data_IF_478643849666
#
_entry.id   IF_478643849666
#
_cell.length_a   1.000
_cell.length_b   1.000
_cell.length_c   1.000
_cell.angle_alpha   90.00
_cell.angle_beta   90.00
_cell.angle_gamma   90.00
#
_symmetry.space_group_name_H-M   'P 1'
#
loop_
_entity.id
_entity.type
_entity.pdbx_description
1 polymer ?
#
# COMPACT_ATOMS: atom_id res chain seq x y z
N UNK A 1 14.52 -10.67 66.10
CA UNK A 1 13.99 -11.87 65.23
C UNK A 1 13.79 -10.77 63.97
N UNK A 2 14.26 -11.10 62.93
CA UNK A 2 13.93 -10.27 61.14
C UNK A 2 12.98 -10.60 61.49
N UNK A 3 11.77 -9.55 60.91
CA UNK A 3 10.90 -9.47 60.01
C UNK A 3 11.13 -9.58 58.72
N UNK A 4 10.80 -10.73 57.77
CA UNK A 4 10.76 -10.78 57.06
C UNK A 4 9.47 -10.18 56.05
N UNK A 5 9.80 -9.07 55.02
CA UNK A 5 9.16 -8.56 54.45
C UNK A 5 8.91 -8.80 53.30
N UNK A 6 7.79 -9.94 52.65
CA UNK A 6 7.54 -10.05 51.35
C UNK A 6 7.72 -9.22 50.29
N UNK A 7 8.90 -8.76 49.47
CA UNK A 7 8.73 -8.20 48.29
C UNK A 7 7.98 -8.31 47.51
N UNK A 8 6.44 -8.17 47.78
CA UNK A 8 5.86 -8.56 46.57
C UNK A 8 6.37 -7.61 44.83
N UNK A 9 7.57 -8.46 44.45
CA UNK A 9 7.89 -7.47 43.35
C UNK A 9 6.20 -7.76 42.01
N UNK A 10 5.85 -6.42 41.90
CA UNK A 10 4.38 -6.82 41.08
C UNK A 10 5.19 -6.52 40.09
N UNK A 11 5.59 -7.79 38.93
CA UNK A 11 5.83 -7.63 37.57
C UNK A 11 4.63 -7.23 36.42
N UNK A 12 4.73 -5.74 36.48
CA UNK A 12 3.99 -5.04 35.99
C UNK A 12 4.08 -5.84 34.02
N UNK A 13 3.08 -6.68 34.00
CA UNK A 13 3.04 -6.78 32.46
C UNK A 13 2.49 -5.50 31.49
N UNK A 14 3.71 -4.83 31.12
CA UNK A 14 3.59 -3.47 30.27
C UNK A 14 2.91 -4.80 29.32
N UNK A 15 1.33 -4.41 29.08
CA UNK A 15 0.60 -4.59 27.80
C UNK A 15 0.90 -4.17 26.46
N UNK A 16 2.18 -4.71 25.55
CA UNK A 16 2.08 -3.94 24.49
C UNK A 16 1.15 -3.98 23.43
N UNK A 17 1.18 -2.78 23.50
CA UNK A 17 -0.65 -2.58 22.82
C UNK A 17 0.39 -3.25 21.17
N UNK A 18 -0.45 -4.12 20.28
CA UNK A 18 0.24 -4.07 18.59
C UNK A 18 0.27 -2.90 18.51
N UNK A 19 1.64 -2.53 17.94
CA UNK A 19 1.53 -1.75 16.83
C UNK A 19 0.71 -1.70 15.54
N UNK A 20 -0.69 -1.51 15.16
CA UNK A 20 -0.84 -1.33 14.35
C UNK A 20 -0.45 -0.51 13.06
N UNK A 21 0.35 -1.26 12.50
CA UNK A 21 1.38 -0.10 10.58
C UNK A 21 -0.22 0.63 10.63
N UNK A 22 -0.23 1.73 10.84
CA UNK A 22 -1.25 2.73 10.10
C UNK A 22 -1.08 2.66 8.64
N UNK A 23 -1.98 1.90 8.47
CA UNK A 23 -2.55 1.66 6.58
C UNK A 23 -2.15 2.86 5.82
N UNK A 24 -1.20 3.11 5.00
CA UNK A 24 -0.79 3.98 4.53
C UNK A 24 -1.76 4.27 3.54
N UNK A 25 -2.71 5.79 3.66
CA UNK A 25 -3.74 5.70 2.54
C UNK A 25 -3.54 6.10 1.31
N UNK A 26 -4.87 5.99 0.38
CA UNK A 26 -4.37 6.19 -0.61
C UNK A 26 -4.29 7.36 -1.43
N UNK A 27 -4.34 8.50 -0.63
CA UNK A 27 -3.79 9.81 -1.11
C UNK A 27 -1.98 9.85 -0.93
N UNK A 28 -1.78 8.99 0.15
CA UNK A 28 -0.21 9.08 -0.03
C UNK A 28 0.59 7.88 -1.05
N UNK A 29 -0.19 7.06 -1.24
CA UNK A 29 0.51 6.41 -2.56
C UNK A 29 0.29 7.24 -3.93
N UNK A 30 -1.10 7.85 -3.77
CA UNK A 30 -0.84 8.94 -5.27
C UNK A 30 0.03 9.68 -5.20
N UNK A 31 0.64 10.55 -3.81
CA UNK A 31 1.58 11.29 -3.67
C UNK A 31 2.69 10.72 -4.76
N UNK A 32 3.09 9.31 -3.86
CA UNK A 32 4.36 8.49 -4.12
C UNK A 32 4.48 8.59 -5.42
N UNK A 33 3.41 7.61 -6.09
CA UNK A 33 3.27 7.58 -7.85
C UNK A 33 3.34 8.73 -8.68
N UNK A 34 3.43 9.84 -7.90
CA UNK A 34 3.70 11.21 -8.95
C UNK A 34 5.05 11.49 -9.10
N UNK A 35 6.27 10.83 -8.82
CA UNK A 35 7.55 11.18 -8.89
C UNK A 35 7.82 11.51 -10.42
N UNK A 36 8.65 11.82 -10.81
CA UNK A 36 9.40 12.54 -12.44
C UNK A 36 9.84 11.28 -12.62
N UNK A 37 8.81 11.10 -14.21
CA UNK A 37 9.46 9.99 -15.02
C UNK A 37 10.64 10.40 -16.04
N UNK A 38 11.01 11.22 -16.07
CA UNK A 38 12.28 11.56 -16.54
C UNK A 38 13.23 12.58 -15.94
N UNK A 39 14.55 12.69 -16.46
CA UNK A 39 15.28 13.72 -15.50
C UNK A 39 15.78 13.24 -14.25
N UNK A 40 17.05 13.61 -14.15
CA UNK A 40 17.12 13.27 -12.99
C UNK A 40 16.53 13.54 -10.98
N UNK A 41 16.05 12.61 -10.50
CA UNK A 41 15.52 12.35 -9.21
C UNK A 41 16.11 12.74 -8.18
N UNK A 42 15.93 13.88 -7.55
CA UNK A 42 16.13 13.67 -5.82
C UNK A 42 16.26 12.42 -5.06
N UNK A 43 16.84 12.49 -4.10
CA UNK A 43 16.35 11.18 -3.15
C UNK A 43 15.37 10.89 -2.78
N UNK A 44 14.53 11.78 -2.37
CA UNK A 44 13.14 11.92 -1.97
C UNK A 44 12.51 11.22 -3.05
N UNK A 45 12.34 11.82 -4.45
CA UNK A 45 11.93 11.33 -5.74
C UNK A 45 11.84 9.78 -5.99
N UNK A 46 13.76 9.34 -5.58
CA UNK A 46 13.54 7.88 -5.93
C UNK A 46 13.27 7.32 -4.72
N UNK A 47 12.82 7.81 -3.33
CA UNK A 47 12.12 6.49 -2.66
C UNK A 47 10.76 6.84 -2.87
N UNK A 48 10.17 8.16 -3.01
CA UNK A 48 8.67 7.97 -3.67
C UNK A 48 8.40 6.92 -5.11
N UNK A 49 9.50 7.11 -5.94
CA UNK A 49 9.37 6.07 -7.06
C UNK A 49 9.08 4.47 -6.32
N UNK A 50 10.71 4.52 -5.50
CA UNK A 50 10.80 3.00 -5.01
C UNK A 50 9.11 2.71 -4.26
N UNK A 51 8.78 3.74 -3.43
CA UNK A 51 7.38 2.92 -2.56
C UNK A 51 6.31 2.64 -3.59
N UNK A 52 6.52 3.50 -4.53
CA UNK A 52 5.24 3.65 -5.96
C UNK A 52 5.14 2.31 -5.99
N UNK A 53 5.94 1.74 -7.06
CA UNK A 53 6.35 0.47 -7.85
C UNK A 53 6.20 -0.54 -6.87
N UNK A 54 6.88 -0.82 -5.77
CA UNK A 54 7.07 -2.23 -4.55
C UNK A 54 5.66 -2.11 -4.61
N UNK A 55 4.85 -1.25 -3.84
CA UNK A 55 3.68 -1.60 -3.44
C UNK A 55 2.97 -1.71 -4.83
N UNK A 56 2.31 -1.40 -5.81
CA UNK A 56 1.96 -1.78 -6.87
C UNK A 56 2.76 -2.87 -7.32
N UNK A 57 3.98 -3.30 -7.04
CA UNK A 57 4.50 -5.26 -8.00
C UNK A 57 3.75 -5.88 -7.01
N UNK A 58 4.31 -5.52 -5.36
CA UNK A 58 3.65 -6.56 -4.34
C UNK A 58 1.71 -6.81 -4.23
N UNK A 59 1.24 -5.79 -4.90
CA UNK A 59 0.17 -5.53 -4.50
C UNK A 59 -1.03 -6.65 -5.97
N UNK A 60 -0.20 -6.53 -6.82
CA UNK A 60 -0.40 -7.36 -8.13
C UNK A 60 -0.04 -8.74 -8.26
N UNK A 61 1.38 -9.14 -7.37
CA UNK A 61 1.48 -10.25 -7.28
C UNK A 61 0.71 -10.93 -6.08
N UNK A 62 0.35 -10.10 -5.30
CA UNK A 62 -0.35 -11.08 -4.11
C UNK A 62 -1.40 -11.35 -5.11
N UNK A 63 -2.17 -10.60 -5.79
CA UNK A 63 -3.60 -10.61 -6.16
C UNK A 63 -3.44 -11.74 -7.06
N UNK A 64 -2.50 -11.97 -7.76
CA UNK A 64 -2.39 -13.34 -8.79
C UNK A 64 -2.10 -14.57 -7.98
N UNK A 65 -2.46 -14.34 -6.69
CA UNK A 65 -2.02 -16.22 -5.75
C UNK A 65 -3.13 -16.36 -5.16
N UNK A 66 -4.58 -15.37 -5.15
CA UNK A 66 -5.72 -15.49 -4.07
C UNK A 66 -6.66 -16.09 -5.35
N UNK A 67 -7.11 -17.31 -4.30
CA UNK A 67 -8.27 -18.09 -5.16
C UNK A 67 -9.31 -17.53 -5.31
N UNK A 68 -10.38 -18.16 -6.30
CA UNK A 68 -11.44 -17.12 -7.01
C UNK A 68 -11.48 -16.47 -8.04
N UNK A 69 -12.31 -15.79 -8.82
CA UNK A 69 -12.29 -15.11 -9.27
C UNK A 69 -11.08 -13.71 -9.51
N UNK A 70 -10.37 -13.57 -10.63
CA UNK A 70 -9.57 -12.36 -10.45
C UNK A 70 -9.82 -10.86 -10.49
N UNK A 71 -10.28 -9.75 -9.65
CA UNK A 71 -10.52 -8.57 -9.43
C UNK A 71 -10.02 -7.78 -10.61
N UNK A 72 -8.89 -7.85 -11.49
CA UNK A 72 -8.38 -7.49 -12.53
C UNK A 72 -7.54 -8.38 -13.49
N UNK A 73 -7.19 -7.55 -14.61
CA UNK A 73 -6.54 -8.80 -15.82
C UNK A 73 -5.22 -7.81 -16.57
N UNK A 74 -4.60 -7.90 -16.12
CA UNK A 74 -3.38 -6.56 -16.21
C UNK A 74 -2.50 -7.84 -17.36
N UNK A 75 -2.58 -7.03 -18.91
CA UNK A 75 -1.55 -7.86 -19.54
C UNK A 75 -0.31 -8.06 -19.32
N UNK A 76 0.43 -9.14 -19.74
CA UNK A 76 1.56 -9.00 -19.72
C UNK A 76 3.13 -8.56 -20.13
N UNK A 77 2.31 -7.73 -21.16
CA UNK A 77 3.55 -6.40 -21.83
C UNK A 77 3.44 -4.84 -20.99
N UNK A 78 2.14 -4.76 -19.84
CA UNK A 78 2.16 -3.99 -18.97
C UNK A 78 3.51 -3.45 -18.29
N UNK A 79 4.13 -2.56 -18.08
CA UNK A 79 5.45 -2.35 -17.23
C UNK A 79 4.91 -2.01 -15.55
N UNK A 80 5.15 -1.70 -15.01
CA UNK A 80 5.15 -0.84 -13.57
C UNK A 80 4.90 0.30 -13.85
N UNK A 81 6.04 1.28 -14.45
CA UNK A 81 5.53 2.36 -14.65
C UNK A 81 4.02 2.58 -15.03
N UNK A 82 3.43 1.79 -16.34
CA UNK A 82 2.03 2.23 -16.68
C UNK A 82 1.24 1.45 -15.80
N UNK A 83 1.26 0.56 -15.06
CA UNK A 83 0.56 0.73 -14.01
C UNK A 83 -0.29 1.68 -12.97
N UNK A 84 1.23 2.21 -12.89
CA UNK A 84 1.37 3.57 -11.70
C UNK A 84 0.40 4.76 -12.68
N UNK A 85 0.86 4.48 -13.86
CA UNK A 85 0.40 6.29 -14.46
C UNK A 85 -1.43 5.61 -14.80
N UNK A 86 -1.93 4.37 -14.82
CA UNK A 86 -3.26 4.44 -14.58
C UNK A 86 -3.86 4.30 -13.73
N UNK A 87 -3.42 4.02 -12.11
CA UNK A 87 -3.74 4.47 -10.99
C UNK A 87 -3.91 5.43 -10.94
N UNK A 88 -2.84 6.59 -11.26
CA UNK A 88 -2.83 7.87 -11.12
C UNK A 88 -4.37 8.70 -12.14
N UNK A 89 -4.38 8.15 -13.75
CA UNK A 89 -5.63 8.63 -14.06
C UNK A 89 -6.74 8.62 -13.33
N UNK A 90 -7.16 7.28 -12.92
CA UNK A 90 -8.11 6.89 -11.73
C UNK A 90 -8.33 7.64 -10.66
N UNK A 91 -7.24 8.29 -10.25
CA UNK A 91 -7.05 8.51 -8.80
C UNK A 91 -7.76 10.17 -9.09
N UNK A 92 -7.23 10.61 -10.20
CA UNK A 92 -7.67 12.14 -10.50
C UNK A 92 -9.10 12.22 -11.10
N UNK A 93 -9.91 11.26 -11.29
CA UNK A 93 -11.51 10.85 -11.67
C UNK A 93 -11.80 10.82 -10.45
N UNK A 94 -11.39 10.30 -9.24
CA UNK A 94 -11.98 9.84 -7.91
C UNK A 94 -11.69 10.61 -6.51
N UNK A 95 -11.56 11.44 -6.72
CA UNK A 95 -10.87 12.05 -5.47
C UNK A 95 -11.20 12.07 -4.25
N UNK A 96 -12.81 11.40 -3.83
CA UNK A 96 -13.42 11.51 -3.01
C UNK A 96 -13.35 9.87 -2.32
N UNK A 97 -12.42 9.03 -3.21
CA UNK A 97 -12.27 7.63 -2.91
C UNK A 97 -10.63 7.55 -2.48
N UNK A 98 -10.50 8.60 -2.14
CA UNK A 98 -8.61 8.69 -1.79
C UNK A 98 -8.53 8.95 0.00
N UNK A 99 -9.51 8.81 0.51
CA UNK A 99 -9.55 8.44 2.05
C UNK A 99 -9.77 7.22 2.54
N UNK A 100 -9.64 6.60 1.56
CA UNK A 100 -10.03 4.68 1.65
C UNK A 100 -8.40 4.09 1.81
N UNK A 101 -8.47 3.25 2.04
CA UNK A 101 -7.02 2.03 1.96
C UNK A 101 -6.14 2.21 0.71
N UNK A 102 -5.23 2.22 0.62
CA UNK A 102 -4.26 2.68 -0.97
C UNK A 102 -5.03 0.82 -1.68
N UNK A 103 -4.85 0.10 -0.69
CA UNK A 103 -5.56 -1.40 -1.46
C UNK A 103 -6.60 -1.25 -2.23
N UNK A 104 -7.26 -1.01 -1.14
CA UNK A 104 -8.90 -0.21 -1.49
C UNK A 104 -8.84 0.54 -2.98
N UNK A 105 -8.54 1.69 -3.00
CA UNK A 105 -8.03 2.17 -4.56
C UNK A 105 -7.27 1.67 -5.73
N UNK A 106 -6.36 1.22 -5.30
CA UNK A 106 -5.60 0.10 -6.53
C UNK A 106 -6.97 -0.48 -7.17
N UNK A 107 -7.35 -1.48 -6.51
CA UNK A 107 -7.78 -2.64 -6.77
C UNK A 107 -9.19 -2.04 -7.88
N UNK A 108 -9.81 -1.02 -7.68
CA UNK A 108 -10.94 0.01 -8.09
C UNK A 108 -10.60 0.12 -9.64
N UNK A 109 -8.92 0.76 -9.24
CA UNK A 109 -8.62 1.58 -10.34
C UNK A 109 -8.17 0.55 -11.49
N UNK A 110 -7.49 -0.55 -10.88
CA UNK A 110 -6.92 -1.80 -12.11
C UNK A 110 -8.20 -2.74 -12.38
N UNK A 111 -9.60 -2.68 -11.27
CA UNK A 111 -10.54 -2.72 -11.95
C UNK A 111 -11.44 -2.24 -13.42
N UNK A 112 -10.92 -1.25 -13.01
CA UNK A 112 -11.53 -0.52 -14.70
C UNK A 112 -10.51 -0.30 -15.50
N UNK A 113 -9.19 0.05 -15.19
CA UNK A 113 -7.98 -0.21 -16.46
C UNK A 113 -7.57 -1.45 -16.99
N UNK A 114 -8.08 -2.39 -16.41
CA UNK A 114 -7.65 -3.48 -16.89
C UNK A 114 -8.60 -4.33 -16.61
N UNK A 115 -9.76 -4.40 -17.30
CA UNK A 115 -11.15 -5.77 -16.58
C UNK A 115 -10.69 -7.22 -17.41
N UNK A 116 -10.87 -8.09 -16.84
CA UNK A 116 -10.79 -9.43 -17.38
C UNK A 116 -12.10 -9.85 -18.20
N UNK A 117 -11.77 -10.52 -18.81
CA UNK A 117 -12.72 -11.05 -20.45
C UNK A 117 -13.60 -11.45 -19.75
N UNK A 118 -14.84 -11.14 -19.97
CA UNK A 118 -15.99 -12.03 -19.56
C UNK A 118 -16.64 -13.16 -20.49
#
# INVERSE_FOLDING_TARGET
>A
MPKWVPIVLALALASAAPLEAADVGSTELVRQCKYPRQGKRTIDENADALQCLSYIDGFVAGASIVAGPRPFCIPATTTLVQEADAYLAWAGKHADTLTQPRYVSLQRAFGEAFPCPK
#
